data_IF_227216882746
#
_entry.id   IF_227216882746
#
_cell.length_a   1.000
_cell.length_b   1.000
_cell.length_c   1.000
_cell.angle_alpha   90.00
_cell.angle_beta   90.00
_cell.angle_gamma   90.00
#
_symmetry.space_group_name_H-M   'P 1'
#
loop_
_entity.id
_entity.type
_entity.pdbx_description
1 polymer ?
#
# COMPACT_ATOMS: atom_id res chain seq x y z
N UNK A 1 -16.12 -12.66 -26.85
CA UNK A 1 -16.70 -12.02 -26.31
C UNK A 1 -16.80 -12.27 -24.82
N UNK A 2 -16.57 -11.35 -23.68
CA UNK A 2 -16.57 -11.93 -22.33
C UNK A 2 -17.12 -10.79 -21.42
N UNK A 3 -18.06 -10.92 -20.62
CA UNK A 3 -18.63 -10.07 -19.74
C UNK A 3 -17.89 -10.93 -18.64
N UNK A 4 -17.67 -10.34 -17.62
CA UNK A 4 -17.11 -10.65 -16.05
C UNK A 4 -16.96 -9.68 -15.60
N UNK A 5 -17.58 -9.65 -13.96
CA UNK A 5 -17.54 -9.05 -12.75
C UNK A 5 -16.26 -9.09 -11.97
N UNK A 6 -16.14 -7.55 -11.39
CA UNK A 6 -14.54 -8.01 -10.52
C UNK A 6 -14.50 -6.98 -9.43
N UNK A 7 -14.49 -7.45 -8.15
CA UNK A 7 -14.25 -6.61 -7.25
C UNK A 7 -13.51 -6.23 -7.68
N UNK A 8 -12.92 -4.71 -7.20
CA UNK A 8 -11.66 -3.97 -7.22
C UNK A 8 -11.86 -2.39 -6.83
N UNK A 9 -10.36 -1.98 -6.44
CA UNK A 9 -10.94 -0.96 -5.65
C UNK A 9 -9.46 0.46 -7.35
N UNK A 10 -9.79 1.29 -6.88
CA UNK A 10 -9.48 2.26 -7.99
C UNK A 10 -8.27 2.79 -7.19
N UNK A 11 -6.86 2.59 -8.08
CA UNK A 11 -5.41 3.38 -7.59
C UNK A 11 -5.04 4.44 -8.24
N UNK A 12 -5.59 4.10 -9.32
CA UNK A 12 -5.23 5.81 -10.15
C UNK A 12 -6.16 6.07 -11.55
N UNK A 13 -6.27 6.66 -11.89
CA UNK A 13 -7.01 6.88 -13.33
C UNK A 13 -5.85 8.36 -13.85
N UNK A 14 -6.35 7.87 -15.37
CA UNK A 14 -6.01 8.78 -16.20
C UNK A 14 -7.08 9.19 -17.61
N UNK A 15 -7.35 10.97 -17.23
CA UNK A 15 -8.28 11.61 -18.14
C UNK A 15 -8.13 10.97 -20.20
N UNK A 16 -8.77 10.26 -20.17
CA UNK A 16 -8.72 9.76 -21.84
C UNK A 16 -9.84 10.76 -22.75
N UNK A 17 -9.36 11.21 -23.68
CA UNK A 17 -10.54 12.00 -24.70
C UNK A 17 -11.82 13.26 -23.37
N UNK A 18 -12.33 13.39 -23.66
CA UNK A 18 -13.37 14.56 -23.13
C UNK A 18 -13.91 13.95 -22.31
N UNK A 19 -14.33 12.77 -22.00
CA UNK A 19 -15.35 12.45 -21.15
C UNK A 19 -15.01 10.91 -20.31
N UNK A 20 -13.96 10.12 -20.96
CA UNK A 20 -13.02 8.92 -20.92
C UNK A 20 -12.24 9.05 -19.65
N UNK A 21 -12.39 8.33 -18.85
CA UNK A 21 -10.84 7.79 -18.16
C UNK A 21 -10.27 6.35 -18.43
N UNK A 22 -9.38 5.89 -18.43
CA UNK A 22 -8.33 4.82 -18.19
C UNK A 22 -8.49 4.59 -16.60
N UNK A 23 -8.68 3.58 -16.15
CA UNK A 23 -8.69 3.34 -14.72
C UNK A 23 -7.50 2.09 -14.57
N UNK A 24 -7.04 2.24 -13.97
CA UNK A 24 -6.07 1.78 -12.60
C UNK A 24 -6.70 0.37 -11.79
N UNK A 25 -7.47 0.02 -11.87
CA UNK A 25 -8.02 -1.54 -11.05
C UNK A 25 -7.17 -2.06 -10.14
N UNK A 26 -7.11 -2.21 -8.97
CA UNK A 26 -6.46 -3.60 -8.33
C UNK A 26 -7.56 -4.79 -7.40
N UNK A 27 -7.51 -5.71 -8.01
CA UNK A 27 -8.68 -6.78 -7.91
C UNK A 27 -8.04 -7.84 -7.11
N UNK A 28 -8.48 -8.42 -6.07
CA UNK A 28 -7.67 -9.76 -5.03
C UNK A 28 -7.64 -10.83 -6.10
N UNK A 29 -8.68 -11.07 -7.37
CA UNK A 29 -8.10 -12.40 -8.20
C UNK A 29 -7.80 -12.11 -9.26
N UNK A 30 -7.25 -10.71 -10.21
CA UNK A 30 -6.65 -10.47 -11.51
C UNK A 30 -5.28 -9.71 -10.81
N UNK A 31 -5.08 -9.04 -9.46
CA UNK A 31 -4.16 -8.10 -9.80
C UNK A 31 -4.45 -6.66 -10.65
N UNK A 32 -3.31 -6.80 -11.44
CA UNK A 32 -3.57 -5.28 -11.92
C UNK A 32 -4.31 -5.33 -13.16
N UNK A 33 -5.88 -4.33 -13.42
CA UNK A 33 -6.27 -4.00 -14.44
C UNK A 33 -6.33 -3.15 -14.87
N UNK A 34 -6.36 -2.73 -16.35
CA UNK A 34 -6.48 -1.37 -16.86
C UNK A 34 -7.90 -1.64 -17.38
N UNK A 35 -8.63 -0.39 -17.09
CA UNK A 35 -9.97 -0.54 -18.10
C UNK A 35 -10.24 1.08 -18.50
N UNK A 36 -11.16 0.80 -19.33
CA UNK A 36 -11.59 1.94 -19.80
C UNK A 36 -12.99 2.34 -19.94
N UNK A 37 -13.33 3.65 -19.32
CA UNK A 37 -14.38 4.30 -18.07
C UNK A 37 -15.08 4.82 -19.08
N UNK A 38 -15.99 4.91 -20.41
CA UNK A 38 -16.16 5.74 -21.41
C UNK A 38 -17.19 6.37 -20.52
N UNK A 39 -17.28 7.90 -21.23
CA UNK A 39 -18.28 8.25 -20.74
C UNK A 39 -18.68 9.15 -19.27
N UNK A 40 -17.24 8.40 -18.27
CA UNK A 40 -17.58 8.71 -17.00
C UNK A 40 -17.90 9.86 -16.41
N UNK A 41 -17.09 10.83 -17.24
CA UNK A 41 -17.05 12.15 -16.65
C UNK A 41 -18.10 13.40 -17.31
N UNK A 42 -19.29 12.88 -17.63
CA UNK A 42 -20.56 13.53 -17.48
C UNK A 42 -21.16 13.66 -16.78
N UNK A 43 -22.02 14.77 -16.34
CA UNK A 43 -22.53 14.95 -15.39
C UNK A 43 -23.67 13.67 -14.70
N UNK A 44 -24.09 12.99 -15.48
CA UNK A 44 -25.05 12.24 -15.02
C UNK A 44 -24.56 11.01 -15.36
N UNK A 45 -23.03 10.74 -15.50
CA UNK A 45 -23.10 9.31 -15.32
C UNK A 45 -23.32 8.31 -14.09
N UNK A 46 -23.59 6.64 -14.49
CA UNK A 46 -23.83 6.43 -13.59
C UNK A 46 -22.15 5.81 -12.93
N UNK A 47 -21.73 5.68 -13.78
CA UNK A 47 -19.97 5.27 -13.13
C UNK A 47 -19.01 6.36 -13.06
N UNK A 48 -19.57 7.41 -12.86
CA UNK A 48 -18.78 9.12 -12.36
C UNK A 48 -18.11 8.68 -11.24
N UNK A 49 -18.96 8.22 -9.95
CA UNK A 49 -18.07 8.17 -8.34
C UNK A 49 -17.39 6.58 -8.44
N UNK A 50 -17.91 5.60 -9.30
CA UNK A 50 -16.90 4.64 -9.55
C UNK A 50 -15.90 4.55 -10.54
N UNK A 51 -15.71 5.54 -11.14
CA UNK A 51 -14.67 6.09 -11.82
C UNK A 51 -13.23 6.88 -10.83
N UNK A 52 -14.04 7.65 -9.75
CA UNK A 52 -12.93 8.62 -8.94
C UNK A 52 -11.68 7.97 -8.21
N UNK A 53 -10.37 8.05 -7.60
CA UNK A 53 -9.76 7.11 -6.84
C UNK A 53 -10.28 6.81 -5.55
N UNK A 54 -9.53 6.03 -4.85
CA UNK A 54 -10.17 5.31 -3.52
C UNK A 54 -11.71 4.11 -3.95
N UNK A 55 -11.93 4.67 -5.55
CA UNK A 55 -13.70 3.91 -5.28
C UNK A 55 -13.23 2.42 -5.17
N UNK A 56 -13.84 1.74 -4.45
CA UNK A 56 -14.05 0.03 -3.85
C UNK A 56 -15.83 -0.38 -4.42
N UNK A 57 -15.39 -1.18 -5.54
CA UNK A 57 -16.76 -1.97 -5.88
C UNK A 57 -16.89 -2.81 -7.12
N UNK A 58 -17.65 -3.35 -7.10
CA UNK A 58 -17.69 -4.23 -8.24
C UNK A 58 -18.07 -3.88 -9.51
N UNK A 59 -17.43 -4.33 -10.83
CA UNK A 59 -17.36 -3.74 -12.11
C UNK A 59 -17.24 -4.90 -12.88
N UNK A 60 -18.34 -4.37 -13.58
CA UNK A 60 -18.75 -4.55 -14.99
C UNK A 60 -17.71 -4.80 -15.73
N UNK A 61 -16.94 -6.00 -16.59
CA UNK A 61 -15.88 -5.40 -17.47
C UNK A 61 -16.56 -6.46 -18.84
N UNK A 62 -16.42 -5.69 -20.12
CA UNK A 62 -16.76 -6.06 -21.16
C UNK A 62 -15.53 -6.17 -22.02
N UNK A 63 -14.71 -7.32 -22.31
CA UNK A 63 -13.58 -7.27 -23.09
C UNK A 63 -14.04 -7.72 -24.67
N UNK A 64 -12.69 -6.56 -25.43
CA UNK A 64 -12.74 -6.84 -26.53
C UNK A 64 -11.36 -6.74 -27.12
N UNK A 65 -11.31 -7.79 -27.60
CA UNK A 65 -9.28 -7.86 -27.78
C UNK A 65 -8.47 -7.85 -26.44
N UNK A 66 -7.31 -7.24 -26.26
CA UNK A 66 -6.93 -7.03 -25.48
C UNK A 66 -7.56 -5.82 -24.34
N UNK A 67 -8.63 -5.47 -24.66
CA UNK A 67 -9.38 -3.71 -24.15
C UNK A 67 -10.13 -4.35 -23.39
N UNK A 68 -10.36 -3.95 -22.28
CA UNK A 68 -11.42 -3.52 -21.15
C UNK A 68 -12.06 -2.41 -21.04
N UNK A 69 -13.46 -2.67 -21.08
CA UNK A 69 -14.33 -1.35 -20.82
C UNK A 69 -15.26 -1.55 -19.76
N UNK A 70 -15.30 -0.55 -18.94
CA UNK A 70 -16.46 -0.52 -18.05
C UNK A 70 -17.80 -0.43 -18.49
N UNK A 71 -18.99 -1.24 -18.22
CA UNK A 71 -20.18 -1.72 -18.05
C UNK A 71 -20.83 -0.97 -17.36
N UNK A 72 -20.64 -1.21 -16.05
CA UNK A 72 -21.03 -0.92 -15.40
C UNK A 72 -20.33 -1.19 -13.98
N UNK A 73 -20.91 -0.64 -12.46
CA UNK A 73 -20.18 -0.39 -11.18
C UNK A 73 -20.94 -0.27 -10.51
N UNK A 74 -20.89 -0.65 -9.37
CA UNK A 74 -21.99 -1.04 -8.01
C UNK A 74 -20.94 -0.86 -7.01
N UNK A 75 -20.90 0.85 -6.39
CA UNK A 75 -19.80 1.27 -5.49
C UNK A 75 -20.04 0.38 -3.88
N UNK A 76 -19.17 -0.43 -3.54
CA UNK A 76 -19.28 -0.43 -2.09
C UNK A 76 -18.69 0.46 -1.07
N UNK A 77 -17.82 1.30 -1.33
CA UNK A 77 -17.11 2.25 -0.56
C UNK A 77 -16.31 3.23 -1.22
N UNK A 78 -15.95 4.40 -0.91
CA UNK A 78 -15.64 5.22 -1.54
C UNK A 78 -14.35 6.08 -0.63
N UNK A 79 -14.11 5.96 0.34
CA UNK A 79 -13.48 6.52 1.53
C UNK A 79 -13.17 7.83 1.45
N UNK A 80 -14.70 8.68 1.49
CA UNK A 80 -14.79 10.01 0.98
C UNK A 80 -14.71 10.84 2.05
N UNK A 81 -14.49 10.48 3.29
CA UNK A 81 -13.87 11.44 4.59
C UNK A 81 -12.54 11.63 4.29
N UNK A 82 -12.20 11.01 3.56
CA UNK A 82 -10.12 11.09 3.34
C UNK A 82 -10.43 12.32 2.68
N UNK A 83 -11.19 12.85 1.56
CA UNK A 83 -11.10 14.03 0.96
C UNK A 83 -11.00 15.29 1.78
N UNK A 84 -11.69 15.34 3.30
CA UNK A 84 -11.87 16.16 3.80
C UNK A 84 -10.80 16.74 4.55
N UNK A 85 -9.97 15.76 4.65
CA UNK A 85 -7.88 16.33 5.08
C UNK A 85 -7.07 16.20 3.71
N UNK A 86 -6.60 17.00 3.37
CA UNK A 86 -5.28 17.26 2.61
C UNK A 86 -4.51 16.01 2.97
N UNK A 87 -3.88 16.05 4.58
CA UNK A 87 -2.99 15.19 4.30
C UNK A 87 -3.20 13.83 4.59
N UNK A 88 -4.64 13.26 5.16
CA UNK A 88 -4.95 12.33 4.88
C UNK A 88 -5.32 11.72 3.71
N UNK A 89 -5.46 12.28 2.44
CA UNK A 89 -5.69 12.20 1.41
C UNK A 89 -4.54 12.06 0.21
N UNK A 90 -3.53 12.73 1.09
CA UNK A 90 -2.09 12.61 0.17
C UNK A 90 -0.96 10.80 0.78
N UNK A 91 -1.58 10.59 1.92
CA UNK A 91 -1.03 9.65 2.51
C UNK A 91 -2.12 8.43 1.88
N UNK A 92 -2.92 8.34 1.77
CA UNK A 92 -3.88 7.84 1.06
C UNK A 92 -3.57 7.14 -0.27
N UNK A 93 -3.65 8.37 -1.07
CA UNK A 93 -2.64 8.84 -2.62
C UNK A 93 -1.11 7.72 -2.53
N UNK A 94 -0.44 8.01 -1.46
CA UNK A 94 0.79 7.04 -1.43
C UNK A 94 0.90 5.76 -1.36
N UNK A 95 -0.28 5.51 -0.43
CA UNK A 95 -0.64 3.58 -0.37
C UNK A 95 -1.15 2.92 -1.72
N UNK A 96 -1.98 3.91 -2.30
CA UNK A 96 -2.15 3.53 -3.62
C UNK A 96 -1.42 2.93 -4.24
N UNK A 97 -0.15 3.87 -4.96
CA UNK A 97 0.99 4.49 -5.16
C UNK A 97 1.91 3.33 -5.33
N UNK A 98 2.35 3.22 -3.86
CA UNK A 98 2.70 1.98 -2.96
C UNK A 98 2.28 0.50 -3.83
N UNK A 99 0.81 0.26 -3.72
CA UNK A 99 0.34 -0.70 -3.90
C UNK A 99 0.50 -1.13 -5.54
N UNK A 100 0.43 -0.08 -6.22
CA UNK A 100 0.09 -0.20 -8.32
C UNK A 100 1.98 -0.29 -8.59
N UNK A 101 2.85 -0.09 -7.56
CA UNK A 101 3.86 -0.61 -7.79
C UNK A 101 4.51 -1.95 -8.12
N UNK A 102 3.40 -2.83 -7.12
CA UNK A 102 3.76 -3.71 -6.85
C UNK A 102 2.81 -4.99 -7.51
N UNK A 103 2.19 -4.89 -7.68
CA UNK A 103 0.76 -5.39 -8.69
C UNK A 103 1.10 -6.05 -9.78
N UNK A 104 0.87 -6.82 -10.35
CA UNK A 104 1.34 -7.49 -11.54
C UNK A 104 -0.37 -7.74 -12.02
N UNK A 105 -0.69 -7.41 -13.74
CA UNK A 105 -1.45 -8.45 -14.80
C UNK A 105 -1.42 -9.50 -14.05
N UNK A 106 -2.78 -10.11 -13.82
CA UNK A 106 -2.88 -11.41 -13.81
C UNK A 106 -2.69 -12.38 -12.77
N UNK A 107 -1.90 -11.37 -11.91
CA UNK A 107 -1.58 -12.29 -10.35
C UNK A 107 -2.25 -11.87 -9.63
N UNK A 108 -2.97 -12.81 -8.86
CA UNK A 108 -3.86 -13.00 -7.91
C UNK A 108 -2.91 -12.31 -6.56
N UNK A 109 -3.56 -11.31 -5.89
CA UNK A 109 -3.01 -10.39 -4.74
C UNK A 109 -4.03 -10.20 -3.48
N UNK A 110 -5.15 -11.04 -2.77
CA UNK A 110 -5.54 -10.73 -2.30
C UNK A 110 -5.66 -10.43 -1.02
N UNK A 111 -4.23 -10.68 -0.38
CA UNK A 111 -3.85 -10.23 0.86
C UNK A 111 -3.15 -8.65 0.53
N UNK A 112 -3.01 -8.27 -0.32
CA UNK A 112 -2.21 -7.09 -0.07
C UNK A 112 -3.42 -6.02 -0.48
N UNK A 113 -4.29 -6.71 -1.55
CA UNK A 113 -5.45 -5.97 -1.35
C UNK A 113 -6.66 -5.86 -0.18
N UNK A 114 -6.50 -6.69 1.05
CA UNK A 114 -7.37 -6.83 2.43
C UNK A 114 -6.77 -5.84 3.11
N UNK A 115 -4.85 -6.05 2.81
CA UNK A 115 -4.04 -5.29 3.87
C UNK A 115 -3.95 -3.39 3.36
N UNK A 116 -4.59 -3.34 2.00
CA UNK A 116 -4.57 -1.85 1.43
C UNK A 116 -5.62 -1.29 1.94
N UNK A 117 -7.03 -1.74 2.10
CA UNK A 117 -8.34 -1.54 2.45
C UNK A 117 -8.33 -1.44 3.33
N UNK A 118 -8.00 -2.30 4.30
CA UNK A 118 -7.83 -2.14 6.52
C UNK A 118 -6.96 -1.00 6.65
N UNK A 119 -6.05 -0.26 5.50
CA UNK A 119 -5.11 0.51 6.02
C UNK A 119 -5.88 1.62 5.49
N UNK A 120 -6.55 2.08 4.73
CA UNK A 120 -7.56 2.79 4.15
C UNK A 120 -8.77 3.21 4.89
N UNK A 121 -9.05 1.97 5.53
CA UNK A 121 -10.17 1.95 6.55
C UNK A 121 -10.25 2.67 7.61
N UNK A 122 -8.86 2.26 8.36
CA UNK A 122 -8.48 3.16 9.31
C UNK A 122 -8.08 4.09 9.20
N UNK A 123 -7.26 4.63 8.05
CA UNK A 123 -6.72 6.40 7.68
C UNK A 123 -8.24 7.15 7.39
N UNK A 124 -8.98 6.20 7.23
CA UNK A 124 -10.56 6.93 6.96
C UNK A 124 -11.08 7.02 8.47
N UNK A 125 -11.69 6.48 9.04
CA UNK A 125 -12.65 6.55 9.82
C UNK A 125 -12.18 6.23 11.35
N UNK A 126 -10.45 6.14 11.80
CA UNK A 126 -10.21 6.48 13.17
C UNK A 126 -9.30 7.77 13.20
N UNK A 127 -8.77 7.82 14.59
CA UNK A 127 -8.13 8.96 14.26
C UNK A 127 -6.54 8.56 14.53
N UNK A 128 -6.27 7.52 14.31
CA UNK A 128 -4.66 7.05 14.47
C UNK A 128 -3.91 8.18 14.20
N UNK A 129 -3.03 8.46 14.87
CA UNK A 129 -1.61 8.77 12.94
C UNK A 129 -1.67 7.87 12.31
N UNK A 130 -1.22 9.18 11.21
CA UNK A 130 -1.00 8.35 10.12
C UNK A 130 0.48 7.22 9.77
N UNK A 131 1.52 8.00 10.47
CA UNK A 131 2.21 7.43 10.67
C UNK A 131 3.22 5.83 11.01
N UNK A 132 2.13 5.17 12.31
CA UNK A 132 2.23 4.07 12.59
C UNK A 132 1.53 3.29 11.41
N UNK A 133 -0.16 3.82 11.14
CA UNK A 133 -0.39 3.08 9.67
C UNK A 133 0.17 2.50 8.60
N UNK A 134 0.92 4.01 8.09
CA UNK A 134 1.81 3.53 6.96
C UNK A 134 3.03 2.50 7.39
N UNK A 135 3.67 2.25 8.27
CA UNK A 135 4.88 1.67 8.63
C UNK A 135 4.25 -0.08 8.87
N UNK A 136 3.10 -0.04 9.47
CA UNK A 136 2.51 -1.23 9.50
C UNK A 136 2.04 -1.74 8.05
N UNK A 137 1.45 -0.59 6.89
CA UNK A 137 1.59 -1.30 5.75
C UNK A 137 2.26 -1.76 4.95
N UNK A 138 3.80 -0.46 5.32
CA UNK A 138 5.17 -1.19 4.29
C UNK A 138 5.82 -2.41 5.18
N UNK A 139 5.42 -2.33 6.08
CA UNK A 139 6.04 -4.00 6.91
C UNK A 139 5.41 -5.04 6.89
N UNK A 140 4.06 -5.39 6.51
CA UNK A 140 3.31 -6.04 5.96
C UNK A 140 3.16 -6.33 4.52
N UNK A 141 3.56 -5.40 3.68
CA UNK A 141 3.46 -5.20 2.27
C UNK A 141 4.85 -5.84 1.91
N UNK A 142 6.08 -5.92 2.47
CA UNK A 142 7.22 -6.56 2.92
C UNK A 142 7.27 -8.15 3.16
N UNK A 143 6.25 -8.32 3.42
CA UNK A 143 6.12 -9.95 3.73
C UNK A 143 4.72 -10.42 2.64
N UNK A 144 3.82 -9.83 2.09
CA UNK A 144 3.78 -10.39 0.56
C UNK A 144 4.41 -10.48 -0.59
N UNK A 145 5.15 -9.50 -0.47
CA UNK A 145 6.22 -9.50 -1.51
C UNK A 145 7.81 -10.08 -1.51
N UNK A 146 7.29 -10.95 -0.64
CA UNK A 146 8.49 -11.86 0.14
C UNK A 146 9.93 -11.46 -0.01
N UNK A 147 10.26 -10.11 0.27
CA UNK A 147 11.18 -9.25 0.77
C UNK A 147 11.14 -9.07 2.32
N UNK A 148 10.94 -9.96 3.37
CA UNK A 148 9.90 -9.46 4.82
C UNK A 148 11.94 -9.07 5.01
N UNK A 149 12.20 -8.37 6.19
CA UNK A 149 13.24 -8.45 6.69
C UNK A 149 13.15 -9.07 7.85
N UNK A 150 14.43 -9.42 8.22
CA UNK A 150 14.87 -10.06 9.45
C UNK A 150 15.35 -9.27 10.05
N UNK A 151 14.42 -9.66 11.65
CA UNK A 151 14.44 -9.14 12.76
C UNK A 151 14.71 -9.50 13.98
N UNK A 152 15.54 -10.97 14.11
CA UNK A 152 15.82 -12.41 15.02
C UNK A 152 17.26 -12.68 15.25
N UNK A 153 17.77 -12.07 13.72
CA UNK A 153 19.00 -12.37 13.50
C UNK A 153 20.01 -11.46 13.25
N UNK A 154 20.94 -11.13 13.10
CA UNK A 154 21.83 -9.69 12.43
C UNK A 154 22.17 -10.78 10.90
N UNK A 155 21.99 -9.65 10.25
CA UNK A 155 21.98 -10.26 8.48
C UNK A 155 23.51 -10.85 8.47
N UNK A 156 24.25 -10.01 9.09
CA UNK A 156 25.57 -10.34 8.19
C UNK A 156 26.27 -11.46 9.69
N UNK A 157 26.47 -11.57 10.59
CA UNK A 157 27.00 -12.83 11.24
C UNK A 157 26.43 -13.69 11.55
N UNK A 158 24.52 -14.00 11.63
CA UNK A 158 23.71 -14.65 12.06
C UNK A 158 23.25 -14.84 13.57
N UNK A 159 24.33 -13.82 14.40
CA UNK A 159 23.88 -14.02 15.84
C UNK A 159 22.59 -13.41 16.23
N UNK A 160 22.02 -14.52 17.19
CA UNK A 160 21.10 -14.08 17.42
C UNK A 160 20.65 -12.77 18.46
N UNK A 161 19.70 -11.74 17.84
CA UNK A 161 19.48 -10.65 18.58
C UNK A 161 19.03 -10.25 19.94
N UNK A 162 19.12 -10.02 20.68
CA UNK A 162 18.50 -9.55 22.45
C UNK A 162 17.28 -8.70 22.00
N UNK A 163 16.27 -8.98 22.84
CA UNK A 163 14.89 -8.33 22.36
C UNK A 163 15.91 -6.38 23.41
N UNK A 164 16.53 -6.23 24.23
CA UNK A 164 16.77 -5.03 24.51
C UNK A 164 18.26 -4.59 23.88
N UNK A 165 19.12 -4.64 22.88
CA UNK A 165 20.10 -4.52 22.61
C UNK A 165 19.23 -3.50 21.76
N UNK A 166 20.53 -2.36 21.31
CA UNK A 166 20.41 -1.27 20.27
C UNK A 166 20.86 -2.32 18.79
N UNK A 167 19.95 -1.56 17.58
CA UNK A 167 20.69 -2.78 16.70
C UNK A 167 20.55 -1.54 15.93
N UNK A 168 21.20 -1.76 14.20
CA UNK A 168 20.82 -1.28 13.30
C UNK A 168 20.05 -1.78 12.32
N UNK A 169 19.99 -0.94 10.96
CA UNK A 169 19.42 -1.56 10.22
C UNK A 169 19.91 -1.74 8.44
N UNK A 170 19.89 -2.71 7.77
CA UNK A 170 20.51 -2.84 6.70
C UNK A 170 19.68 -2.96 5.59
N UNK A 171 19.26 -1.81 4.69
CA UNK A 171 18.55 -1.60 3.31
C UNK A 171 18.94 -2.98 2.77
N UNK A 172 19.84 -3.01 2.49
CA UNK A 172 20.74 -3.93 1.38
C UNK A 172 20.71 -5.31 1.42
N UNK A 173 21.09 -5.48 2.76
CA UNK A 173 20.92 -7.02 3.44
C UNK A 173 19.75 -7.45 4.12
N UNK A 174 18.70 -6.39 4.01
CA UNK A 174 17.17 -7.04 3.99
C UNK A 174 16.73 -7.07 6.03
N UNK A 175 17.52 -6.59 6.82
CA UNK A 175 17.26 -6.86 7.99
C UNK A 175 18.28 -5.98 8.91
N UNK A 176 17.99 -6.42 10.46
CA UNK A 176 18.53 -6.13 11.47
C UNK A 176 20.24 -6.10 11.67
N UNK A 177 20.77 -5.23 12.34
CA UNK A 177 22.37 -5.81 12.62
C UNK A 177 22.70 -5.54 13.25
N UNK A 178 23.92 -6.19 14.28
CA UNK A 178 24.19 -6.04 15.44
C UNK A 178 25.07 -4.83 15.94
N UNK A 179 25.96 -4.56 16.95
CA UNK A 179 26.83 -3.89 16.86
C UNK A 179 28.43 -4.01 16.56
N UNK A 180 28.70 -5.33 16.69
CA UNK A 180 30.21 -5.84 15.45
C UNK A 180 29.89 -5.60 14.54
N UNK A 181 28.72 -5.75 13.46
CA UNK A 181 28.68 -5.77 12.33
C UNK A 181 28.34 -4.67 11.69
N UNK A 182 27.92 -3.45 12.43
CA UNK A 182 27.31 -2.03 11.52
C UNK A 182 28.27 -1.02 10.84
N UNK A 183 27.63 -1.03 9.79
CA UNK A 183 28.60 0.10 9.35
C UNK A 183 28.49 1.45 9.55
N UNK A 184 28.97 2.44 9.33
CA UNK A 184 28.91 3.76 9.28
C UNK A 184 27.70 4.02 7.84
N UNK A 185 26.60 5.25 8.63
CA UNK A 185 25.72 5.77 7.95
C UNK A 185 24.28 4.52 7.72
N UNK A 186 24.59 3.21 8.66
CA UNK A 186 22.87 2.49 8.67
C UNK A 186 22.39 2.85 9.94
N UNK A 187 20.79 3.09 9.58
CA UNK A 187 20.01 3.98 10.89
C UNK A 187 19.93 3.18 11.82
N UNK A 188 19.78 3.38 13.14
CA UNK A 188 19.70 3.08 14.39
C UNK A 188 18.39 2.86 14.30
N UNK A 189 17.97 1.92 14.91
CA UNK A 189 16.83 0.80 15.49
C UNK A 189 17.04 0.77 17.10
N UNK A 190 15.90 1.27 17.78
CA UNK A 190 15.82 1.40 19.04
C UNK A 190 15.08 -0.22 19.64
N UNK A 191 15.27 -0.66 20.60
CA UNK A 191 14.77 -2.00 21.08
C UNK A 191 13.20 -1.89 20.66
N UNK A 192 12.66 -0.70 21.31
CA UNK A 192 11.27 -0.81 20.71
C UNK A 192 10.70 -0.87 19.97
N UNK A 193 11.47 -0.19 18.95
CA UNK A 193 11.04 -0.65 17.64
C UNK A 193 11.14 -1.88 16.86
N UNK A 194 12.29 -2.23 17.05
CA UNK A 194 12.79 -3.52 16.56
C UNK A 194 11.84 -4.61 17.38
N UNK A 195 11.47 -4.26 18.79
CA UNK A 195 10.00 -5.09 19.02
C UNK A 195 8.61 -5.09 18.64
N UNK A 196 8.26 -3.53 17.89
CA UNK A 196 7.20 -3.59 17.53
C UNK A 196 7.26 -4.05 15.85
N UNK A 197 8.21 -4.21 15.66
CA UNK A 197 8.48 -4.74 13.85
C UNK A 197 8.18 -6.62 14.38
N UNK A 198 8.71 -6.66 14.95
CA UNK A 198 8.43 -8.26 15.51
C UNK A 198 6.89 -8.44 15.80
N UNK A 199 6.29 -7.89 16.72
CA UNK A 199 4.52 -8.08 17.19
C UNK A 199 4.10 -7.51 15.82
N UNK A 200 3.97 -6.48 15.24
CA UNK A 200 3.68 -6.36 13.97
C UNK A 200 3.38 -7.22 12.66
N UNK A 201 4.57 -8.33 12.54
CA UNK A 201 4.76 -9.34 11.27
C UNK A 201 4.06 -10.76 12.20
N UNK A 202 3.81 -11.18 13.49
CA UNK A 202 3.01 -11.93 14.17
C UNK A 202 2.05 -11.86 13.95
N UNK A 203 1.38 -10.56 13.79
CA UNK A 203 -0.31 -10.03 13.86
C UNK A 203 -0.28 -10.66 12.38
N UNK A 204 -1.75 -11.16 11.57
CA UNK A 204 -2.53 -11.06 10.60
C UNK A 204 -2.37 -9.34 10.28
N UNK A 205 -2.41 -9.44 9.05
CA UNK A 205 -2.71 -7.92 8.35
C UNK A 205 -4.36 -7.61 8.92
N UNK A 206 -4.86 -8.01 9.48
CA UNK A 206 -5.68 -7.21 9.77
C UNK A 206 -5.78 -7.15 11.64
N UNK A 207 -4.91 -7.20 11.90
CA UNK A 207 -4.50 -7.16 13.29
C UNK A 207 -3.40 -6.41 13.40
N UNK A 208 -3.67 -5.00 13.70
CA UNK A 208 -2.80 -3.78 13.98
C UNK A 208 -2.63 -4.26 15.39
N UNK A 209 -1.20 -4.04 15.92
CA UNK A 209 -0.24 -3.37 16.85
C UNK A 209 -0.70 -1.72 16.72
N UNK A 210 -1.45 -1.77 18.04
CA UNK A 210 -1.55 0.34 18.49
C UNK A 210 0.01 0.60 18.31
N UNK A 211 0.32 1.74 18.33
CA UNK A 211 1.79 2.15 18.36
C UNK A 211 1.46 3.37 18.49
N UNK A 212 2.46 4.01 19.30
CA UNK A 212 2.76 5.41 19.96
C UNK A 212 3.46 6.17 18.27
N UNK A 213 3.14 6.69 18.05
CA UNK A 213 4.06 7.84 16.48
C UNK A 213 5.56 7.05 16.90
N UNK A 214 6.40 7.93 18.16
CA UNK A 214 7.80 8.03 18.30
C UNK A 214 8.10 6.07 18.56
N UNK A 215 7.40 5.23 18.18
CA UNK A 215 8.00 3.96 18.10
C UNK A 215 7.87 3.23 16.83
N UNK A 216 7.13 4.12 15.74
CA UNK A 216 6.77 2.98 14.65
C UNK A 216 7.81 3.55 13.63
N UNK A 217 8.42 2.83 13.27
CA UNK A 217 10.28 3.23 12.12
C UNK A 217 9.48 3.03 11.15
N UNK A 218 8.76 4.29 10.96
CA UNK A 218 8.24 4.65 9.47
C UNK A 218 8.99 5.17 8.32
N UNK A 219 10.17 6.22 8.49
CA UNK A 219 11.30 6.94 7.81
C UNK A 219 11.78 5.50 7.58
N UNK A 220 12.35 4.69 8.40
CA UNK A 220 12.96 3.59 7.91
C UNK A 220 12.71 2.42 6.69
N UNK A 221 11.30 2.07 7.09
CA UNK A 221 10.68 1.36 6.94
C UNK A 221 10.22 2.04 5.13
N UNK A 222 9.69 2.96 4.89
CA UNK A 222 9.46 3.70 3.51
C UNK A 222 10.82 3.63 2.70
N UNK A 223 11.74 4.31 3.51
CA UNK A 223 13.42 4.02 2.73
C UNK A 223 13.71 2.25 2.43
N UNK A 224 13.54 1.51 2.97
CA UNK A 224 13.69 -0.09 2.88
C UNK A 224 12.65 -0.36 1.98
N UNK A 225 11.40 0.27 1.76
CA UNK A 225 10.58 -0.16 0.74
C UNK A 225 10.68 0.43 -0.62
N UNK A 226 11.09 1.81 -0.57
CA UNK A 226 11.13 2.21 -2.04
C UNK A 226 12.34 1.95 -2.47
N UNK A 227 13.43 1.48 -1.77
CA UNK A 227 15.09 0.90 -2.35
C UNK A 227 14.82 -0.19 -2.89
N UNK A 228 13.54 -1.04 -2.76
CA UNK A 228 12.83 -2.55 -3.27
C UNK A 228 11.78 -2.45 -4.95
N UNK A 229 11.31 -1.31 -4.73
CA UNK A 229 10.25 -0.64 -5.88
C UNK A 229 11.52 -0.70 -7.24
N UNK A 230 10.74 -0.95 -8.42
CA UNK A 230 11.37 -1.30 -9.21
C UNK A 230 11.01 0.51 -10.11
N UNK A 231 9.82 0.75 -9.09
CA UNK A 231 9.45 2.75 -9.95
C UNK A 231 9.75 3.41 -8.70
N UNK A 232 9.93 4.82 -9.18
CA UNK A 232 9.84 5.60 -7.55
C UNK A 232 8.38 5.79 -7.01
N UNK A 233 8.00 6.18 -5.75
CA UNK A 233 6.93 6.25 -5.24
C UNK A 233 6.53 7.92 -5.07
N UNK A 234 6.16 8.03 -6.44
CA UNK A 234 5.49 9.34 -7.29
C UNK A 234 4.84 10.51 -5.62
N UNK A 235 3.94 9.57 -5.33
CA UNK A 235 3.00 10.27 -4.27
C UNK A 235 3.81 10.54 -2.75
N UNK A 236 5.03 10.10 -2.65
CA UNK A 236 5.84 10.45 -1.67
C UNK A 236 6.36 11.84 -1.68
N UNK A 237 6.37 12.35 -2.45
CA UNK A 237 6.57 13.88 -2.63
C UNK A 237 5.47 14.83 -1.99
N UNK A 238 4.24 14.10 -1.90
CA UNK A 238 2.94 14.79 -1.02
C UNK A 238 3.13 14.45 0.25
N UNK A 239 3.69 13.53 0.88
CA UNK A 239 3.44 13.22 2.17
C UNK A 239 3.40 14.49 3.29
N UNK A 240 2.91 14.47 4.16
CA UNK A 240 3.03 15.46 5.25
C UNK A 240 4.23 15.63 5.66
N UNK A 241 4.79 17.10 5.73
CA UNK A 241 6.02 17.39 6.17
C UNK A 241 6.16 16.81 7.75
N UNK A 242 7.34 16.90 8.72
CA UNK A 242 7.78 16.86 9.78
C UNK A 242 7.52 18.39 10.71
#
# INVERSE_FOLDING_TARGET
>A
MRQTERTAIVLRYANYRDNDRMLTLFSPTQGRIEALARGCRKPRSPILNASELFALGDYELYQKGAHLTVVSAQLIETFYPLRADFDRVSVGTYLLNVAENVIQPGVPAQELVMLLLHTLSRLTFTDQPWRPLVAGFLLHLTACEGFRPRRRHCVHCERRLTETESTWFDHAGGGLVCYDCHLKGMPAVSAAQAKWMRAMLTCGSASWVDSPEMIAPYTLLRAYVETRLDRPVRAAAMLPRD
#
